data_IF_034160118814
#
_entry.id   IF_034160118814
#
_cell.length_a   1.000
_cell.length_b   1.000
_cell.length_c   1.000
_cell.angle_alpha   90.00
_cell.angle_beta   90.00
_cell.angle_gamma   90.00
#
_symmetry.space_group_name_H-M   'P 1'
#
loop_
_entity.id
_entity.type
_entity.pdbx_description
1 polymer ?
#
# COMPACT_ATOMS: atom_id res chain seq x y z
N UNK A 1 -18.20 -23.62 24.83
CA UNK A 1 -19.12 -22.18 23.87
C UNK A 1 -17.29 -22.22 23.25
N UNK A 2 -16.44 -22.55 22.87
CA UNK A 2 -15.20 -22.16 22.32
C UNK A 2 -15.22 -22.32 20.61
N UNK A 3 -16.18 -22.47 19.64
CA UNK A 3 -16.90 -22.18 18.51
C UNK A 3 -16.87 -21.02 17.77
N UNK A 4 -17.23 -20.30 18.86
CA UNK A 4 -18.10 -18.75 18.39
C UNK A 4 -16.61 -17.87 18.29
N UNK A 5 -15.84 -17.48 19.59
CA UNK A 5 -14.94 -17.00 19.43
C UNK A 5 -13.11 -17.55 18.48
N UNK A 6 -13.36 -18.66 17.74
CA UNK A 6 -12.60 -18.94 17.00
C UNK A 6 -13.13 -18.80 15.42
N UNK A 7 -14.26 -18.46 15.37
CA UNK A 7 -15.38 -17.77 14.25
C UNK A 7 -14.92 -16.14 14.22
N UNK A 8 -15.07 -15.92 15.28
CA UNK A 8 -14.86 -14.18 15.61
C UNK A 8 -13.54 -14.07 15.32
N UNK A 9 -12.67 -14.61 15.82
CA UNK A 9 -11.14 -14.60 15.15
C UNK A 9 -10.18 -14.28 14.09
N UNK A 10 -11.45 -15.38 13.11
CA UNK A 10 -11.39 -15.96 11.61
C UNK A 10 -12.22 -14.05 10.78
N UNK A 11 -12.82 -13.67 11.08
CA UNK A 11 -13.92 -12.50 10.42
C UNK A 11 -12.83 -11.24 10.87
N UNK A 12 -12.43 -11.36 11.95
CA UNK A 12 -11.70 -10.44 12.18
C UNK A 12 -10.54 -10.17 11.59
N UNK A 13 -9.35 -11.19 11.34
CA UNK A 13 -8.75 -11.10 10.20
C UNK A 13 -8.81 -11.07 8.72
N UNK A 14 -10.37 -11.26 8.64
CA UNK A 14 -10.60 -11.40 6.91
C UNK A 14 -10.40 -10.04 6.95
N UNK A 15 -11.16 -9.15 7.91
CA UNK A 15 -11.52 -7.70 7.67
C UNK A 15 -9.85 -6.86 7.88
N UNK A 16 -9.04 -7.34 8.65
CA UNK A 16 -8.06 -6.35 8.68
C UNK A 16 -6.92 -6.88 7.06
N UNK A 17 -6.92 -8.29 6.50
CA UNK A 17 -6.72 -8.41 5.38
C UNK A 17 -7.58 -7.73 4.08
N UNK A 18 -8.58 -7.54 3.83
CA UNK A 18 -9.64 -7.19 3.32
C UNK A 18 -9.15 -5.56 2.83
N UNK A 19 -9.56 -5.02 4.38
CA UNK A 19 -8.85 -3.90 4.54
C UNK A 19 -7.64 -3.14 4.22
N UNK A 20 -6.82 -3.75 4.30
CA UNK A 20 -4.87 -3.79 3.70
C UNK A 20 -4.97 -3.98 2.24
N UNK A 21 -5.76 -4.89 1.70
CA UNK A 21 -5.90 -5.23 0.28
C UNK A 21 -6.42 -4.07 -0.61
N UNK A 22 -7.41 -3.39 -0.06
CA UNK A 22 -8.21 -2.24 -0.61
C UNK A 22 -7.41 -1.07 -0.25
N UNK A 23 -6.35 -0.70 0.52
CA UNK A 23 -5.77 0.66 1.17
C UNK A 23 -4.68 0.55 -0.29
N UNK A 24 -3.79 -0.79 0.02
CA UNK A 24 -2.80 -1.07 -1.18
C UNK A 24 -3.02 -1.08 -2.49
N UNK A 25 -4.19 -1.15 -2.78
CA UNK A 25 -4.68 -1.70 -4.43
C UNK A 25 -4.94 0.18 -4.52
N UNK A 26 -5.31 0.17 -4.01
CA UNK A 26 -5.29 2.21 -3.93
C UNK A 26 -4.45 2.66 -4.48
N UNK A 27 -3.70 2.58 -3.11
CA UNK A 27 -1.92 3.13 -3.52
C UNK A 27 -1.33 2.92 -4.64
N UNK A 28 -1.72 1.13 -5.35
CA UNK A 28 -0.96 0.91 -6.92
C UNK A 28 -1.96 1.62 -7.57
N UNK A 29 -2.92 2.20 -7.53
CA UNK A 29 -3.42 2.62 -8.72
C UNK A 29 -2.84 3.94 -8.88
N UNK A 30 -2.97 4.53 -7.56
CA UNK A 30 -2.00 6.05 -7.83
C UNK A 30 -0.56 6.03 -8.43
N UNK A 31 0.39 4.86 -8.15
CA UNK A 31 1.38 4.31 -8.73
C UNK A 31 1.49 4.23 -10.46
N UNK A 32 1.06 3.91 -10.33
CA UNK A 32 0.39 3.11 -12.10
C UNK A 32 -0.19 4.74 -12.59
N UNK A 33 -1.13 5.78 -11.89
CA UNK A 33 -1.18 6.91 -12.54
C UNK A 33 -0.04 7.87 -12.68
N UNK A 34 1.09 7.93 -11.63
CA UNK A 34 2.39 8.50 -11.91
C UNK A 34 3.06 7.65 -12.80
N UNK A 35 3.33 6.39 -12.98
CA UNK A 35 3.62 6.14 -14.31
C UNK A 35 3.50 6.21 -15.36
N UNK A 36 2.04 6.29 -15.80
CA UNK A 36 1.47 6.92 -17.44
C UNK A 36 1.56 8.42 -17.16
N UNK A 37 1.99 9.08 -16.19
CA UNK A 37 2.34 10.52 -16.60
C UNK A 37 3.68 10.74 -16.86
N UNK A 38 4.58 9.95 -16.14
CA UNK A 38 5.96 9.72 -16.67
C UNK A 38 6.15 9.78 -18.04
N UNK A 39 5.20 8.29 -18.73
CA UNK A 39 5.55 7.57 -20.19
C UNK A 39 5.31 9.14 -21.17
N UNK A 40 3.87 9.81 -20.73
CA UNK A 40 3.40 10.93 -21.80
C UNK A 40 4.30 12.12 -21.20
N UNK A 41 4.77 12.18 -20.18
CA UNK A 41 6.49 13.40 -20.34
C UNK A 41 7.18 13.24 -21.24
N UNK A 42 7.80 11.28 -20.72
CA UNK A 42 8.93 11.41 -21.73
C UNK A 42 8.28 11.35 -23.14
N UNK A 43 7.53 11.01 -23.96
CA UNK A 43 7.17 11.42 -24.91
C UNK A 43 7.04 12.30 -25.60
N UNK A 44 6.55 13.70 -24.93
CA UNK A 44 6.64 14.81 -25.26
C UNK A 44 8.18 15.57 -24.93
N UNK A 45 8.83 15.09 -24.16
CA UNK A 45 9.94 15.46 -24.08
C UNK A 45 11.07 15.11 -25.17
N UNK A 46 11.07 14.07 -25.49
CA UNK A 46 11.30 13.25 -26.48
C UNK A 46 11.17 13.62 -27.86
N UNK A 47 9.77 14.12 -28.49
CA UNK A 47 9.10 14.59 -29.57
C UNK A 47 9.91 16.28 -29.82
N UNK A 48 9.51 16.80 -28.43
CA UNK A 48 10.45 18.07 -28.57
C UNK A 48 11.91 17.87 -29.25
N UNK A 49 12.69 17.04 -28.82
CA UNK A 49 13.85 17.60 -28.86
C UNK A 49 14.18 16.61 -30.58
N UNK A 50 13.43 15.51 -30.26
CA UNK A 50 13.38 15.38 -32.31
C UNK A 50 12.88 16.51 -33.35
N UNK A 51 11.81 16.96 -33.25
CA UNK A 51 11.66 18.33 -33.75
C UNK A 51 13.05 19.10 -33.68
N UNK A 52 13.59 19.56 -33.11
CA UNK A 52 14.36 20.58 -32.53
C UNK A 52 15.99 20.19 -33.18
N UNK A 53 16.01 18.86 -33.45
CA UNK A 53 16.96 17.82 -34.15
C UNK A 53 17.00 18.10 -35.26
N UNK A 54 15.58 18.06 -35.98
CA UNK A 54 14.97 18.08 -37.56
C UNK A 54 15.51 19.49 -37.97
N UNK A 55 14.84 20.82 -37.32
CA UNK A 55 15.08 21.46 -37.84
C UNK A 55 16.27 22.39 -37.47
N UNK A 56 16.86 21.67 -37.55
CA UNK A 56 18.65 21.97 -37.03
C UNK A 56 19.20 22.94 -35.64
N UNK A 57 18.05 23.16 -34.80
CA UNK A 57 18.53 23.67 -33.31
C UNK A 57 18.47 23.12 -32.22
N UNK A 58 19.49 22.65 -32.15
CA UNK A 58 19.57 21.61 -31.04
C UNK A 58 20.00 22.47 -29.75
N UNK A 59 19.09 22.97 -29.62
CA UNK A 59 19.30 23.93 -28.18
C UNK A 59 18.26 23.45 -26.65
N UNK A 60 18.48 22.92 -25.34
CA UNK A 60 18.23 22.81 -24.86
C UNK A 60 17.21 23.94 -24.31
N UNK A 61 15.63 23.47 -24.71
CA UNK A 61 15.13 25.19 -24.23
C UNK A 61 14.46 24.86 -22.55
N UNK A 62 14.38 26.04 -22.18
CA UNK A 62 13.77 26.23 -20.72
C UNK A 62 12.04 25.45 -20.66
N UNK A 63 11.47 25.38 -21.52
CA UNK A 63 10.50 24.93 -21.44
C UNK A 63 10.67 22.74 -21.52
N UNK A 64 11.58 22.37 -21.69
CA UNK A 64 12.05 20.86 -21.31
C UNK A 64 12.61 20.68 -20.22
N UNK A 65 13.22 21.78 -19.50
CA UNK A 65 13.75 21.67 -17.98
C UNK A 65 12.39 21.54 -16.91
N UNK A 66 10.72 22.17 -16.96
CA UNK A 66 9.79 21.99 -16.37
C UNK A 66 9.49 20.72 -16.69
N UNK A 67 9.52 20.03 -17.93
CA UNK A 67 8.89 18.52 -17.93
C UNK A 67 10.12 17.86 -17.23
N UNK A 68 10.97 18.62 -16.75
CA UNK A 68 11.88 17.42 -16.28
C UNK A 68 11.80 17.35 -15.04
N UNK A 69 11.09 18.60 -14.13
CA UNK A 69 11.21 18.74 -13.12
C UNK A 69 10.19 18.11 -12.36
N UNK A 70 8.91 17.93 -13.58
CA UNK A 70 7.63 17.46 -13.32
C UNK A 70 8.06 15.37 -13.55
N UNK A 71 9.16 15.20 -14.06
CA UNK A 71 9.59 14.08 -13.95
C UNK A 71 9.76 13.37 -12.76
N UNK A 72 11.01 14.36 -12.80
CA UNK A 72 11.28 14.13 -10.87
C UNK A 72 10.23 14.42 -9.97
N UNK A 73 9.08 15.21 -9.76
CA UNK A 73 8.39 15.31 -8.88
C UNK A 73 7.51 14.16 -8.74
N UNK A 74 6.99 13.26 -10.14
CA UNK A 74 6.56 12.13 -10.02
C UNK A 74 7.58 10.61 -9.62
N UNK A 75 8.23 10.56 -10.46
CA UNK A 75 9.74 9.77 -9.22
C UNK A 75 9.18 10.32 -7.98
N UNK A 76 9.39 10.74 -7.58
CA UNK A 76 9.81 10.86 -5.53
C UNK A 76 7.86 10.74 -5.22
N UNK A 77 6.79 10.69 -5.97
CA UNK A 77 5.44 10.26 -5.28
C UNK A 77 5.02 9.15 -5.63
N UNK A 78 6.11 8.31 -6.56
CA UNK A 78 6.18 6.70 -6.57
C UNK A 78 6.71 6.11 -5.47
N UNK A 79 8.01 7.06 -5.28
CA UNK A 79 8.74 6.37 -3.88
C UNK A 79 8.10 6.48 -2.56
N UNK A 80 7.16 7.72 -2.59
CA UNK A 80 6.51 7.71 -1.13
C UNK A 80 5.26 6.85 -1.20
N UNK A 81 4.51 6.71 -2.31
CA UNK A 81 3.19 5.80 -2.85
C UNK A 81 3.73 4.62 -2.33
N UNK A 82 5.05 4.18 -2.97
CA UNK A 82 5.45 2.67 -2.75
C UNK A 82 5.93 2.45 -1.20
N UNK A 83 6.87 3.17 -0.46
CA UNK A 83 7.20 3.52 1.06
C UNK A 83 6.09 3.23 2.21
N UNK A 84 4.53 3.93 1.49
CA UNK A 84 2.83 3.88 1.81
C UNK A 84 2.27 2.19 2.12
N UNK A 85 2.48 2.12 1.02
CA UNK A 85 2.20 0.45 0.38
C UNK A 85 3.16 -0.59 1.79
N UNK A 86 3.91 -0.36 1.77
CA UNK A 86 5.11 -1.23 3.07
C UNK A 86 4.90 -0.62 4.06
N UNK A 87 4.82 0.37 4.11
CA UNK A 87 4.08 0.77 5.97
C UNK A 87 2.64 0.44 6.56
N UNK A 88 1.69 0.22 4.74
CA UNK A 88 0.32 -0.28 5.55
C UNK A 88 0.61 -1.83 5.70
N UNK A 89 1.19 -2.84 4.68
CA UNK A 89 1.31 -3.92 4.67
C UNK A 89 1.97 -4.26 6.38
N UNK A 90 2.63 -3.39 6.87
CA UNK A 90 3.87 -3.57 8.29
C UNK A 90 2.69 -3.67 8.97
N UNK A 91 2.08 -2.52 9.15
CA UNK A 91 0.76 -2.38 9.92
C UNK A 91 -0.25 -3.65 9.66
N UNK A 92 -0.78 -3.98 8.46
CA UNK A 92 -1.54 -4.85 8.96
C UNK A 92 -1.30 -6.20 9.20
N UNK A 93 -0.03 -6.57 9.14
CA UNK A 93 0.71 -7.62 10.05
C UNK A 93 0.62 -7.53 11.41
N UNK A 94 1.08 -6.83 11.97
CA UNK A 94 0.74 -6.33 13.48
C UNK A 94 -0.54 -6.48 13.48
N UNK A 95 -1.65 -6.06 13.11
CA UNK A 95 -2.72 -5.93 13.52
C UNK A 95 -3.08 -7.48 13.52
N UNK A 96 -2.84 -8.08 12.75
CA UNK A 96 -3.20 -9.67 12.89
C UNK A 96 -2.39 -10.66 13.84
N UNK A 97 -1.09 -10.32 14.03
CA UNK A 97 -0.50 -10.19 15.34
C UNK A 97 -0.84 -10.22 16.56
N UNK A 98 -1.54 -9.02 17.20
CA UNK A 98 -2.20 -8.52 17.97
C UNK A 98 -3.75 -9.53 17.76
N UNK A 99 -4.52 -9.68 16.78
CA UNK A 99 -5.74 -10.53 16.88
C UNK A 99 -5.60 -11.85 17.28
N UNK A 100 -4.11 -12.18 17.28
CA UNK A 100 -3.65 -13.94 17.18
C UNK A 100 -3.21 -13.67 18.66
N UNK A 101 -2.65 -12.61 19.40
CA UNK A 101 -2.30 -12.69 20.49
C UNK A 101 -3.37 -12.72 21.50
N UNK A 102 -4.32 -12.21 21.44
CA UNK A 102 -5.43 -11.80 21.98
C UNK A 102 -6.48 -13.35 21.68
N UNK A 103 -6.76 -13.81 21.04
CA UNK A 103 -6.85 -15.01 20.97
C UNK A 103 -6.26 -16.19 21.84
N UNK A 104 -4.88 -16.23 21.35
CA UNK A 104 -4.14 -16.46 22.59
C UNK A 104 -4.81 -17.02 23.88
N UNK A 105 -4.59 -15.38 24.16
CA UNK A 105 -4.77 -15.09 26.09
C UNK A 105 -6.45 -15.48 26.47
N UNK A 106 -7.02 -15.45 25.72
CA UNK A 106 -8.43 -15.55 25.71
C UNK A 106 -8.73 -17.61 25.46
N UNK A 107 -8.20 -18.13 24.99
CA UNK A 107 -7.93 -19.56 24.78
C UNK A 107 -7.27 -19.94 26.20
N UNK A 108 -6.19 -19.35 26.93
CA UNK A 108 -5.50 -20.15 28.14
C UNK A 108 -5.61 -19.57 29.13
N UNK A 109 -6.43 -18.24 29.35
CA UNK A 109 -7.67 -17.90 30.38
C UNK A 109 -8.74 -18.58 30.40
N UNK A 110 -9.42 -19.64 29.37
CA UNK A 110 -10.12 -21.06 29.65
C UNK A 110 -9.87 -22.00 29.66
N UNK A 111 -8.58 -22.18 29.96
CA UNK A 111 -7.67 -23.64 30.18
C UNK A 111 -7.43 -23.30 31.61
N UNK A 112 -7.24 -22.04 32.09
CA UNK A 112 -7.19 -21.93 33.70
C UNK A 112 -8.10 -21.75 34.50
N UNK A 113 -9.60 -21.86 33.81
CA UNK A 113 -10.47 -21.71 34.30
C UNK A 113 -11.11 -22.64 35.16
N UNK A 114 -10.74 -22.98 36.21
CA UNK A 114 -11.28 -24.61 37.18
C UNK A 114 -13.22 -24.64 36.70
N UNK A 115 -13.40 -25.87 36.93
CA UNK A 115 -14.62 -26.10 36.62
C UNK A 115 -15.36 -25.60 37.85
N UNK A 116 -15.40 -24.56 38.36
CA UNK A 116 -16.26 -23.79 39.35
C UNK A 116 -17.76 -24.49 38.75
N UNK A 117 -18.38 -25.89 38.51
CA UNK A 117 -19.50 -25.73 38.38
C UNK A 117 -19.49 -27.08 39.42
N UNK A 118 -19.31 -26.86 41.11
CA UNK A 118 -20.27 -27.56 42.18
C UNK A 118 -21.04 -27.33 42.38
N UNK A 119 -22.54 -28.20 41.88
CA UNK A 119 -23.74 -28.42 42.56
C UNK A 119 -24.45 -27.53 42.58
N UNK A 120 -25.81 -27.33 42.13
CA UNK A 120 -27.13 -27.55 42.37
C UNK A 120 -28.29 -28.19 41.26
#
# INVERSE_FOLDING_TARGET
MGFFDKVDGKISKVGSRAGEASDVEALKAKVKAEERNIDEMTVDIGEFYWNAYADGRFVPDPASMESFKALEESLVKIEEYNRAIEDRKAAGQKEREEIDAKLKKKEEERKLAPDNDEES
#
